data_IF_357891906333
#
_entry.id   IF_357891906333
#
_cell.length_a   1.000
_cell.length_b   1.000
_cell.length_c   1.000
_cell.angle_alpha   90.00
_cell.angle_beta   90.00
_cell.angle_gamma   90.00
#
_symmetry.space_group_name_H-M   'P 1'
#
loop_
_entity.id
_entity.type
_entity.pdbx_description
1 polymer ?
#
# COMPACT_ATOMS: atom_id res chain seq x y z
N UNK A 1 -68.92 17.69 -31.96
CA UNK A 1 -67.24 17.39 -31.78
C UNK A 1 -66.69 17.06 -31.26
N UNK A 2 -65.51 16.84 -31.93
CA UNK A 2 -64.23 15.99 -31.17
C UNK A 2 -62.93 16.19 -32.38
N UNK A 3 -62.38 16.90 -32.22
CA UNK A 3 -60.95 17.11 -33.27
C UNK A 3 -60.17 15.97 -32.65
N UNK A 4 -59.93 15.34 -33.61
CA UNK A 4 -58.87 14.12 -32.66
C UNK A 4 -57.46 14.99 -32.90
N UNK A 5 -56.77 14.84 -31.83
CA UNK A 5 -55.40 15.57 -31.94
C UNK A 5 -54.35 14.80 -33.00
N UNK A 6 -54.07 15.22 -33.96
CA UNK A 6 -53.01 14.75 -34.44
C UNK A 6 -51.89 14.69 -33.67
N UNK A 7 -50.86 13.28 -33.18
CA UNK A 7 -49.90 13.12 -32.36
C UNK A 7 -48.80 13.76 -33.38
N UNK A 8 -48.14 14.86 -32.63
CA UNK A 8 -47.08 15.68 -33.46
C UNK A 8 -45.67 14.53 -33.63
N UNK A 9 -45.41 14.41 -35.27
CA UNK A 9 -44.43 13.44 -35.35
C UNK A 9 -43.26 13.90 -34.56
N UNK A 10 -42.19 13.05 -33.71
CA UNK A 10 -41.41 13.01 -33.01
C UNK A 10 -40.22 13.24 -33.94
N UNK A 11 -39.83 14.05 -34.64
CA UNK A 11 -38.80 14.23 -36.24
C UNK A 11 -37.53 13.36 -35.27
N UNK A 12 -37.09 12.24 -36.14
CA UNK A 12 -35.59 11.85 -35.47
C UNK A 12 -34.31 12.30 -35.43
N UNK A 13 -34.35 13.53 -35.97
CA UNK A 13 -33.26 14.39 -35.73
C UNK A 13 -33.90 15.87 -34.94
N UNK A 14 -33.29 16.04 -34.29
CA UNK A 14 -33.74 17.64 -33.40
C UNK A 14 -32.41 18.37 -33.50
N UNK A 15 -31.93 19.52 -34.45
CA UNK A 15 -31.13 20.34 -34.60
C UNK A 15 -31.23 21.38 -33.46
N UNK A 16 -30.51 21.34 -32.63
CA UNK A 16 -30.37 22.23 -31.18
C UNK A 16 -30.43 23.82 -32.02
N UNK A 17 -30.68 24.55 -31.46
CA UNK A 17 -30.74 26.18 -31.55
C UNK A 17 -29.81 26.68 -31.53
N UNK A 18 -29.22 27.40 -32.30
CA UNK A 18 -27.96 28.55 -31.73
C UNK A 18 -28.21 29.24 -30.56
N UNK A 19 -27.55 29.10 -29.33
CA UNK A 19 -27.34 29.37 -28.37
C UNK A 19 -26.37 31.11 -28.60
N UNK A 20 -26.24 32.44 -28.81
CA UNK A 20 -25.44 33.25 -28.62
C UNK A 20 -24.21 33.20 -27.49
N UNK A 21 -23.36 33.06 -27.82
CA UNK A 21 -22.08 33.01 -26.20
C UNK A 21 -22.07 31.95 -26.01
N UNK A 22 -22.62 30.94 -26.54
CA UNK A 22 -22.02 29.48 -26.12
C UNK A 22 -21.19 29.16 -27.31
N UNK A 23 -20.40 27.83 -27.01
CA UNK A 23 -19.10 27.59 -27.72
C UNK A 23 -19.87 26.49 -28.71
N UNK A 24 -20.28 26.63 -30.14
CA UNK A 24 -20.34 25.63 -30.79
C UNK A 24 -20.18 24.32 -30.25
N UNK A 25 -21.56 23.56 -30.50
CA UNK A 25 -21.16 22.12 -30.25
C UNK A 25 -20.57 21.53 -31.26
N UNK A 26 -19.83 19.98 -30.49
CA UNK A 26 -19.40 18.99 -31.56
C UNK A 26 -20.52 18.63 -32.67
N UNK A 27 -19.88 18.05 -33.49
CA UNK A 27 -21.14 17.50 -34.76
C UNK A 27 -21.00 15.88 -34.16
N UNK A 28 -22.74 15.56 -34.80
CA UNK A 28 -23.16 14.72 -34.19
C UNK A 28 -22.77 12.97 -34.01
N UNK A 29 -21.90 13.52 -34.77
CA UNK A 29 -20.86 12.28 -35.74
C UNK A 29 -19.72 11.82 -35.20
N UNK A 30 -19.70 13.38 -34.64
CA UNK A 30 -17.99 13.33 -34.04
C UNK A 30 -17.82 12.29 -32.79
N UNK A 31 -16.55 11.04 -32.58
CA UNK A 31 -15.91 9.92 -31.96
C UNK A 31 -15.19 11.02 -30.89
N UNK A 32 -15.67 10.57 -29.29
CA UNK A 32 -14.90 11.50 -28.60
C UNK A 32 -13.45 10.13 -28.28
N UNK A 33 -12.70 10.35 -28.64
CA UNK A 33 -10.81 10.22 -28.38
C UNK A 33 -10.48 10.47 -27.30
N UNK A 34 -11.28 11.02 -25.99
CA UNK A 34 -10.60 11.38 -24.70
C UNK A 34 -10.77 10.02 -23.96
N UNK A 35 -9.76 9.83 -23.63
CA UNK A 35 -9.94 8.76 -23.05
C UNK A 35 -8.30 8.92 -21.45
N UNK A 36 -8.69 8.31 -20.43
CA UNK A 36 -7.61 8.35 -19.51
C UNK A 36 -7.45 7.22 -18.73
N UNK A 37 -6.44 6.67 -18.81
CA UNK A 37 -6.36 5.17 -18.04
C UNK A 37 -4.95 6.02 -16.94
N UNK A 38 -5.36 4.94 -15.42
CA UNK A 38 -4.93 4.96 -15.07
C UNK A 38 -3.45 4.01 -14.21
N UNK A 39 -2.55 3.74 -14.24
CA UNK A 39 -1.73 2.36 -13.70
C UNK A 39 -2.02 2.43 -12.83
N UNK A 40 -1.68 0.43 -12.19
CA UNK A 40 -2.24 -0.02 -10.55
C UNK A 40 -0.78 0.04 -10.15
N UNK A 41 -0.37 0.51 -9.11
CA UNK A 41 0.57 0.85 -8.24
C UNK A 41 0.20 -0.79 -7.17
N UNK A 42 1.31 -1.61 -7.60
CA UNK A 42 1.29 -2.81 -6.77
C UNK A 42 2.73 -2.64 -6.09
N UNK A 43 1.90 -2.80 -4.51
CA UNK A 43 3.29 -2.16 -3.85
C UNK A 43 3.86 -3.46 -3.52
N UNK A 44 5.50 -3.75 -3.97
CA UNK A 44 6.09 -4.88 -3.72
C UNK A 44 6.33 -5.53 -2.97
N UNK A 45 5.73 -7.09 -2.64
CA UNK A 45 6.36 -7.51 -1.84
C UNK A 45 7.61 -7.78 -1.27
N UNK A 46 8.03 -7.75 -0.04
CA UNK A 46 9.37 -7.79 0.42
C UNK A 46 10.72 -8.28 -0.28
N UNK A 47 11.22 -7.12 -1.12
CA UNK A 47 12.15 -7.39 -1.56
C UNK A 47 13.19 -8.13 -1.74
N UNK A 48 13.79 -9.41 -1.70
CA UNK A 48 14.84 -10.45 -1.17
C UNK A 48 16.00 -9.56 -1.48
N UNK A 49 16.96 -8.54 -0.70
CA UNK A 49 18.05 -8.51 -0.63
C UNK A 49 18.90 -9.57 -0.80
N UNK A 50 19.26 -10.27 -2.18
CA UNK A 50 20.02 -11.51 -2.14
C UNK A 50 21.58 -11.64 -1.40
N UNK A 51 22.06 -10.05 -0.95
CA UNK A 51 23.61 -10.10 -0.79
C UNK A 51 23.31 -9.78 1.31
N UNK A 52 21.96 -9.22 1.38
CA UNK A 52 21.90 -8.77 3.44
C UNK A 52 22.03 -10.41 3.89
N UNK A 53 22.85 -10.13 5.44
CA UNK A 53 22.86 -11.12 6.09
C UNK A 53 20.93 -11.49 6.39
N UNK A 54 20.49 -12.84 6.14
CA UNK A 54 19.41 -13.25 7.10
C UNK A 54 19.00 -14.47 7.51
N UNK A 55 18.41 -14.16 8.08
CA UNK A 55 18.09 -15.19 9.52
C UNK A 55 17.61 -17.05 8.71
N UNK A 56 17.56 -18.00 9.40
CA UNK A 56 16.84 -19.21 8.80
C UNK A 56 15.75 -18.98 8.16
N UNK A 57 14.80 -18.21 8.97
CA UNK A 57 13.91 -17.55 8.18
C UNK A 57 13.39 -17.12 7.07
N UNK A 58 14.79 -16.25 6.29
CA UNK A 58 15.44 -15.31 5.30
C UNK A 58 14.58 -13.92 5.40
N UNK A 59 14.74 -13.56 7.11
CA UNK A 59 14.32 -12.16 7.59
C UNK A 59 15.32 -11.31 7.97
N UNK A 60 15.69 -10.08 6.96
CA UNK A 60 16.65 -8.83 7.29
C UNK A 60 16.35 -8.59 8.68
N UNK A 61 17.88 -7.61 9.03
CA UNK A 61 17.60 -7.16 10.46
C UNK A 61 16.31 -5.60 10.52
N UNK A 62 15.69 -5.25 9.27
CA UNK A 62 14.78 -4.42 9.49
C UNK A 62 13.87 -4.44 9.75
N UNK A 63 13.65 -6.08 9.00
CA UNK A 63 11.84 -6.67 8.57
C UNK A 63 11.83 -7.48 10.35
N UNK A 64 13.13 -7.65 10.86
CA UNK A 64 13.06 -8.07 12.47
C UNK A 64 13.09 -6.92 13.03
N UNK A 65 13.13 -5.23 13.29
CA UNK A 65 13.22 -4.91 13.75
C UNK A 65 11.42 -3.91 13.74
N UNK A 66 10.83 -4.63 12.74
CA UNK A 66 9.88 -3.73 12.34
C UNK A 66 8.15 -4.79 12.92
N UNK A 67 8.98 -5.94 12.92
CA UNK A 67 8.27 -6.96 13.75
C UNK A 67 8.50 -7.28 15.70
N UNK A 68 9.19 -6.34 15.82
CA UNK A 68 9.36 -5.87 17.20
C UNK A 68 7.62 -5.15 17.82
N UNK A 69 7.54 -4.03 16.51
CA UNK A 69 6.22 -3.18 16.91
C UNK A 69 4.97 -3.97 16.49
N UNK A 70 4.88 -5.14 16.09
CA UNK A 70 3.73 -5.74 15.55
C UNK A 70 3.02 -6.18 16.84
N UNK A 71 1.79 -6.19 16.91
CA UNK A 71 0.69 -5.66 18.26
C UNK A 71 0.37 -7.29 18.74
N UNK A 72 1.20 -8.84 18.01
CA UNK A 72 1.14 -10.08 18.21
C UNK A 72 2.31 -10.06 19.12
N UNK A 73 2.18 -10.75 20.47
CA UNK A 73 3.83 -11.03 21.66
C UNK A 73 4.35 -12.62 20.71
N UNK A 74 3.52 -13.54 20.16
CA UNK A 74 4.43 -14.46 19.67
C UNK A 74 5.13 -13.96 18.25
N UNK A 75 4.79 -12.81 17.81
CA UNK A 75 5.60 -12.36 16.59
C UNK A 75 6.53 -11.65 17.12
N UNK A 76 6.60 -10.52 18.24
CA UNK A 76 7.09 -10.03 18.78
C UNK A 76 8.53 -11.11 18.87
N UNK A 77 7.94 -11.80 19.70
CA UNK A 77 9.06 -13.37 20.55
C UNK A 77 10.05 -13.83 19.56
N UNK A 78 9.16 -14.05 18.04
CA UNK A 78 9.82 -14.60 17.08
C UNK A 78 10.78 -13.81 16.55
N UNK A 79 10.38 -12.38 16.61
CA UNK A 79 11.50 -11.49 15.68
C UNK A 79 12.84 -11.65 17.01
N UNK A 80 12.52 -11.28 18.05
CA UNK A 80 13.87 -11.37 19.34
C UNK A 80 14.69 -12.69 18.96
N UNK A 81 14.01 -13.61 18.82
CA UNK A 81 14.41 -15.06 18.46
C UNK A 81 15.73 -14.89 17.08
N UNK A 82 14.82 -14.32 16.39
CA UNK A 82 15.67 -13.94 15.02
C UNK A 82 16.81 -12.79 15.07
N UNK A 83 16.41 -11.83 15.69
CA UNK A 83 17.93 -10.72 16.00
C UNK A 83 18.85 -11.35 16.69
N UNK A 84 18.42 -12.39 17.99
CA UNK A 84 19.75 -13.38 18.54
C UNK A 84 20.57 -14.20 17.30
N UNK A 85 19.98 -14.93 16.31
CA UNK A 85 19.97 -15.85 15.78
C UNK A 85 21.39 -14.78 14.69
N UNK A 86 20.55 -13.43 14.14
CA UNK A 86 20.69 -12.88 13.02
C UNK A 86 22.80 -12.18 13.38
N UNK A 87 22.49 -11.60 14.69
CA UNK A 87 23.94 -10.97 15.48
C UNK A 87 24.79 -12.11 16.08
N UNK A 88 24.28 -13.43 16.14
CA UNK A 88 25.60 -14.17 16.44
C UNK A 88 25.91 -14.86 14.91
N UNK A 89 25.66 -15.12 13.71
CA UNK A 89 25.93 -15.44 12.83
C UNK A 89 26.87 -14.02 11.95
N UNK A 90 26.11 -12.80 12.02
CA UNK A 90 26.72 -11.31 11.55
C UNK A 90 27.00 -10.69 12.37
N UNK A 91 28.10 -10.28 13.20
CA UNK A 91 28.46 -9.65 14.02
C UNK A 91 28.93 -8.12 14.03
N UNK A 92 29.35 -7.89 12.32
CA UNK A 92 28.70 -6.68 11.68
C UNK A 92 28.04 -5.75 11.45
N UNK A 93 26.79 -6.31 11.59
CA UNK A 93 25.09 -5.68 11.37
C UNK A 93 24.71 -4.87 13.04
N UNK A 94 25.98 -5.85 13.97
CA UNK A 94 25.35 -5.00 15.02
C UNK A 94 25.76 -4.07 15.40
N UNK A 95 27.25 -3.29 14.49
CA UNK A 95 27.78 -2.48 14.72
C UNK A 95 26.83 -1.31 13.48
N UNK A 96 26.40 -1.75 12.67
CA UNK A 96 26.06 -0.78 11.77
C UNK A 96 24.20 -0.33 12.26
N UNK A 97 23.77 -1.19 13.03
CA UNK A 97 22.49 -0.89 13.81
C UNK A 97 22.41 -0.68 14.73
N UNK A 98 23.37 -0.45 15.66
CA UNK A 98 23.55 -0.16 17.08
C UNK A 98 22.35 0.74 17.89
N UNK A 99 22.67 2.06 17.64
CA UNK A 99 21.34 3.01 17.88
C UNK A 99 19.86 2.10 17.57
N UNK A 100 19.46 1.91 17.24
CA UNK A 100 17.94 1.39 16.66
C UNK A 100 18.31 0.07 17.37
N UNK A 101 18.87 -0.67 17.58
CA UNK A 101 19.08 -2.15 18.36
C UNK A 101 18.70 -1.77 20.16
N UNK A 102 19.63 -0.28 20.16
CA UNK A 102 19.29 -0.34 21.56
C UNK A 102 18.12 0.21 21.96
N UNK A 103 17.38 1.34 20.90
CA UNK A 103 16.40 2.10 21.05
C UNK A 103 15.47 0.93 21.58
N UNK A 104 15.38 -0.49 20.45
CA UNK A 104 14.27 -0.98 20.46
C UNK A 104 14.35 -2.36 21.60
N UNK A 105 15.31 -2.61 22.27
CA UNK A 105 15.88 -3.33 23.08
C UNK A 105 15.17 -2.23 24.48
N UNK A 106 15.29 -1.28 24.64
CA UNK A 106 15.01 -0.64 26.05
C UNK A 106 13.44 -0.47 25.70
N UNK A 107 12.70 -0.39 24.67
CA UNK A 107 10.96 -0.52 24.33
C UNK A 107 10.61 -1.91 24.89
N UNK A 108 11.53 -3.47 24.11
CA UNK A 108 11.40 -4.16 24.49
C UNK A 108 10.69 -4.49 26.22
N UNK A 109 11.74 -4.07 26.90
CA UNK A 109 11.73 -4.03 28.10
C UNK A 109 10.52 -3.87 28.89
N UNK A 110 9.81 -2.50 28.39
CA UNK A 110 8.46 -2.14 28.47
C UNK A 110 7.38 -3.05 27.92
N UNK A 111 7.40 -3.71 27.39
CA UNK A 111 6.04 -4.06 26.74
C UNK A 111 5.36 -4.86 27.45
N UNK A 112 3.82 -4.93 26.85
CA UNK A 112 3.16 -5.68 28.19
C UNK A 112 2.88 -7.20 28.03
N UNK A 113 2.96 -7.59 26.90
CA UNK A 113 3.65 -9.02 26.90
C UNK A 113 4.52 -9.90 27.96
N UNK A 114 4.51 -10.35 29.30
CA UNK A 114 5.33 -11.15 29.95
C UNK A 114 6.33 -11.75 29.15
N UNK A 115 6.38 -12.83 28.57
CA UNK A 115 7.08 -13.50 27.78
C UNK A 115 7.77 -12.92 26.78
N UNK A 116 7.52 -11.59 26.47
CA UNK A 116 8.12 -11.00 25.28
C UNK A 116 9.18 -10.29 26.19
N UNK A 117 9.13 -10.17 27.43
CA UNK A 117 10.50 -9.28 28.03
C UNK A 117 10.90 -10.34 28.94
N UNK A 118 10.93 -11.72 28.87
CA UNK A 118 11.57 -12.68 29.20
C UNK A 118 12.35 -13.23 28.24
N UNK A 119 12.02 -12.85 27.01
CA UNK A 119 12.85 -13.46 25.47
C UNK A 119 13.92 -12.54 25.39
N UNK A 120 13.44 -11.11 25.94
CA UNK A 120 14.85 -10.14 25.89
C UNK A 120 15.87 -10.15 26.77
N UNK A 121 15.92 -10.51 27.75
CA UNK A 121 16.78 -10.92 29.17
C UNK A 121 17.89 -11.83 28.42
#
# INVERSE_FOLDING_TARGET
MTKCKKKKRQDDFQKVKLKVGKTKPKADNATNINFRTKGINLTEQLKKDANAPTTHRKLNIKDLLSQLHHYSGTVKQGALVGLRELLTLHPSELHQHLSSLLSEAAAVFTDKDPNVRMSAT
#
